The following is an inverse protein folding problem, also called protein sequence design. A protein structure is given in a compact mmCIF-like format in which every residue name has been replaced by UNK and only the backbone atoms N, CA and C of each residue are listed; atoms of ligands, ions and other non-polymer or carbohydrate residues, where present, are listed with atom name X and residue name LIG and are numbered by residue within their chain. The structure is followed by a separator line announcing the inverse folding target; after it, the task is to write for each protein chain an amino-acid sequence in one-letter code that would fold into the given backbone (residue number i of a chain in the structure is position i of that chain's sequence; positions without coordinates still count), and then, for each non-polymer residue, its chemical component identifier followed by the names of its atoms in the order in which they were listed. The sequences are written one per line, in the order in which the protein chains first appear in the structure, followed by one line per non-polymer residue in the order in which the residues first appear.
data_IF_799176208550
#
_entry.id   IF_799176208550
#
_cell.length_a   1.000
_cell.length_b   1.000
_cell.length_c   1.000
_cell.angle_alpha   90.00
_cell.angle_beta   90.00
_cell.angle_gamma   90.00
#
_symmetry.space_group_name_H-M   'P 1'
#
loop_
_entity.id
_entity.type
_entity.pdbx_description
1 polymer ?
#
# COMPACT_ATOMS: atom_id res chain seq x y z
N UNK A 1 -19.81 -27.74 40.26
CA UNK A 1 -20.49 -26.82 39.16
C UNK A 1 -19.71 -26.90 37.74
N UNK A 2 -20.57 -27.45 36.91
CA UNK A 2 -19.83 -27.40 35.52
C UNK A 2 -20.71 -26.36 34.41
N UNK A 3 -19.67 -24.96 34.33
CA UNK A 3 -20.64 -24.16 33.02
C UNK A 3 -19.49 -23.76 32.10
N UNK A 4 -19.03 -24.25 31.33
CA UNK A 4 -18.98 -24.26 29.92
C UNK A 4 -18.49 -22.85 29.91
N UNK A 5 -16.67 -22.68 29.50
CA UNK A 5 -16.64 -21.36 28.84
C UNK A 5 -16.70 -21.72 27.26
N UNK A 6 -17.76 -21.33 26.72
CA UNK A 6 -17.80 -21.79 25.12
C UNK A 6 -18.34 -20.49 24.29
N UNK A 7 -17.88 -19.30 24.15
CA UNK A 7 -17.94 -18.05 23.75
C UNK A 7 -16.99 -17.73 23.02
N UNK A 8 -15.88 -17.62 23.10
CA UNK A 8 -14.51 -16.96 22.15
C UNK A 8 -13.90 -18.13 20.76
N UNK A 9 -14.64 -18.82 20.67
CA UNK A 9 -14.07 -19.29 19.26
C UNK A 9 -15.16 -19.07 17.89
N UNK A 10 -16.21 -18.42 18.21
CA UNK A 10 -17.14 -18.15 17.19
C UNK A 10 -16.85 -16.54 16.61
N UNK A 11 -16.44 -15.60 17.56
CA UNK A 11 -15.72 -14.39 16.90
C UNK A 11 -14.73 -14.25 16.07
N UNK A 12 -13.59 -15.23 16.57
CA UNK A 12 -12.20 -15.26 15.74
C UNK A 12 -12.82 -15.49 13.91
N UNK A 13 -13.44 -16.25 13.87
CA UNK A 13 -14.08 -17.15 12.66
C UNK A 13 -14.50 -15.89 11.81
N UNK A 14 -14.78 -14.56 12.21
CA UNK A 14 -15.41 -13.64 11.20
C UNK A 14 -14.30 -12.67 10.71
N UNK A 15 -13.40 -12.55 11.81
CA UNK A 15 -12.46 -11.40 10.92
C UNK A 15 -11.55 -12.65 10.15
N UNK A 16 -11.25 -13.56 10.12
CA UNK A 16 -10.20 -14.07 9.21
C UNK A 16 -10.55 -14.73 7.65
N UNK A 17 -12.45 -14.77 7.04
CA UNK A 17 -12.74 -15.18 6.39
C UNK A 17 -12.67 -13.99 5.55
N UNK A 18 -12.06 -12.30 5.20
CA UNK A 18 -11.95 -11.83 4.13
C UNK A 18 -10.41 -11.44 3.76
N UNK A 19 -9.37 -11.60 4.80
CA UNK A 19 -8.14 -11.10 4.74
C UNK A 19 -7.73 -12.53 3.74
N UNK A 20 -7.85 -13.66 3.64
CA UNK A 20 -6.59 -14.95 2.86
C UNK A 20 -7.32 -14.25 1.25
N UNK A 21 -8.70 -13.35 0.82
CA UNK A 21 -9.69 -12.99 -0.22
C UNK A 21 -8.76 -11.77 -0.24
N UNK A 22 -8.66 -10.73 0.51
CA UNK A 22 -7.55 -9.98 0.15
C UNK A 22 -6.14 -10.29 -0.03
N UNK A 23 -5.28 -11.17 0.46
CA UNK A 23 -3.90 -11.29 0.18
C UNK A 23 -3.99 -12.06 -1.20
N UNK A 24 -4.96 -13.36 -1.34
CA UNK A 24 -5.63 -13.38 -2.90
C UNK A 24 -5.36 -12.41 -3.82
N UNK A 25 -6.32 -11.57 -3.76
CA UNK A 25 -6.14 -10.86 -4.69
C UNK A 25 -5.07 -9.53 -4.89
N UNK A 26 -4.15 -9.16 -4.19
CA UNK A 26 -3.11 -8.75 -3.99
C UNK A 26 -2.00 -9.53 -4.48
N UNK A 27 -1.79 -10.32 -4.16
CA UNK A 27 -0.88 -11.97 -5.12
C UNK A 27 -1.12 -11.79 -6.46
N UNK A 28 -2.49 -11.86 -7.02
CA UNK A 28 -2.79 -12.10 -8.32
C UNK A 28 -2.60 -10.91 -8.95
N UNK A 29 -2.63 -9.94 -8.88
CA UNK A 29 -2.68 -8.15 -8.91
C UNK A 29 -1.21 -8.07 -9.29
N UNK A 30 -0.55 -8.22 -7.96
CA UNK A 30 1.00 -7.98 -8.26
C UNK A 30 1.78 -9.01 -9.77
N UNK A 31 1.28 -10.26 -9.94
CA UNK A 31 1.50 -11.32 -11.07
C UNK A 31 1.01 -11.04 -12.18
N UNK A 32 -0.20 -10.10 -12.39
CA UNK A 32 -0.62 -9.34 -13.50
C UNK A 32 0.17 -8.21 -13.66
N UNK A 33 0.19 -7.08 -13.00
CA UNK A 33 0.77 -5.89 -12.85
C UNK A 33 2.51 -6.57 -13.58
N UNK A 34 3.79 -7.41 -12.94
CA UNK A 34 4.38 -7.76 -13.59
C UNK A 34 4.98 -8.27 -14.81
N UNK A 35 3.96 -8.47 -15.29
CA UNK A 35 3.57 -8.70 -16.84
C UNK A 35 3.15 -7.83 -17.53
N UNK A 36 2.26 -6.93 -17.32
CA UNK A 36 2.12 -5.69 -17.82
C UNK A 36 3.24 -4.25 -17.66
N UNK A 37 4.19 -4.79 -16.93
CA UNK A 37 5.43 -3.74 -16.84
C UNK A 37 6.35 -3.72 -18.15
N UNK A 38 6.63 -2.51 -18.20
CA UNK A 38 7.55 -2.91 -19.56
C UNK A 38 9.20 -3.76 -18.95
N UNK A 39 10.10 -4.66 -19.62
CA UNK A 39 10.80 -5.62 -19.60
C UNK A 39 12.02 -5.40 -20.69
N UNK A 40 13.18 -5.02 -19.94
CA UNK A 40 14.08 -5.45 -21.07
C UNK A 40 15.40 -6.02 -20.01
N UNK A 41 16.34 -6.84 -21.17
CA UNK A 41 17.59 -7.48 -21.03
C UNK A 41 18.38 -6.26 -19.80
N UNK A 42 18.28 -4.99 -19.95
CA UNK A 42 18.93 -4.40 -19.64
C UNK A 42 18.33 -3.63 -18.41
N UNK A 43 17.01 -3.55 -18.19
CA UNK A 43 16.58 -2.82 -17.16
C UNK A 43 15.69 -3.87 -16.24
N UNK A 44 16.28 -3.61 -14.59
CA UNK A 44 15.72 -3.95 -13.49
C UNK A 44 14.10 -3.58 -12.99
N UNK A 45 13.71 -4.63 -12.80
CA UNK A 45 11.82 -4.60 -12.14
C UNK A 45 12.27 -4.55 -10.75
N UNK A 46 11.38 -3.77 -10.05
CA UNK A 46 11.34 -3.09 -8.78
C UNK A 46 9.95 -2.62 -8.55
N UNK A 47 9.36 -3.27 -7.56
CA UNK A 47 8.14 -2.26 -7.23
C UNK A 47 7.30 -3.41 -5.92
N UNK A 48 6.64 -2.08 -4.91
CA UNK A 48 5.81 -2.69 -3.91
C UNK A 48 4.47 -3.11 -4.57
N UNK A 49 4.16 -4.40 -4.93
CA UNK A 49 2.39 -4.18 -5.15
C UNK A 49 1.52 -4.09 -4.29
N UNK A 50 2.03 -4.51 -3.02
CA UNK A 50 1.30 -4.02 -1.75
C UNK A 50 1.11 -2.34 -1.48
N UNK A 51 1.62 -1.52 -1.41
CA UNK A 51 2.02 -0.19 -1.70
C UNK A 51 0.75 0.10 -2.87
N UNK A 52 1.40 -0.31 -3.90
CA UNK A 52 0.14 0.22 -5.10
C UNK A 52 -1.56 -0.28 -4.76
N UNK A 53 -1.49 -1.28 -4.61
CA UNK A 53 -2.85 -1.99 -3.80
C UNK A 53 -3.02 -0.84 -2.77
N UNK A 54 -2.73 -0.82 -1.71
CA UNK A 54 -3.22 0.14 -0.78
C UNK A 54 -3.45 1.27 -1.06
N UNK A 55 -2.82 2.04 -1.67
CA UNK A 55 -2.93 3.26 -2.75
C UNK A 55 -4.38 3.13 -3.43
N UNK A 56 -4.42 2.06 -4.50
CA UNK A 56 -5.58 2.34 -4.96
C UNK A 56 -7.04 1.51 -4.18
N UNK A 57 -6.81 0.90 -2.86
CA UNK A 57 -7.63 1.03 -2.00
C UNK A 57 -8.61 2.18 -1.22
N UNK A 58 -7.58 3.22 -1.28
CA UNK A 58 -8.31 4.41 -1.12
C UNK A 58 -8.90 5.15 -2.22
N UNK A 59 -8.28 4.97 -3.53
CA UNK A 59 -9.45 5.41 -4.36
C UNK A 59 -10.70 4.68 -4.40
N UNK A 60 -10.27 2.96 -3.97
CA UNK A 60 -11.89 2.65 -3.96
C UNK A 60 -12.56 2.73 -3.10
N UNK A 61 -12.39 3.42 -1.75
CA UNK A 61 -13.33 3.71 -0.98
C UNK A 61 -14.25 5.07 -1.20
N UNK A 62 -13.39 6.00 -1.92
CA UNK A 62 -14.58 7.17 -2.72
C UNK A 62 -14.97 7.06 -4.31
N UNK A 63 -14.93 5.77 -4.75
CA UNK A 63 -15.22 5.56 -6.47
C UNK A 63 -16.37 5.02 -5.85
N UNK A 64 -17.58 5.11 -7.31
CA UNK A 64 -18.94 4.85 -7.14
C UNK A 64 -18.87 4.26 -8.86
N UNK A 65 -20.20 3.79 -8.77
CA UNK A 65 -21.11 3.46 -10.25
C UNK A 65 -20.06 2.51 -11.03
N UNK A 66 -20.00 3.01 -12.28
CA UNK A 66 -18.71 1.88 -13.36
C UNK A 66 -17.25 1.80 -12.92
N UNK A 67 -16.76 3.47 -12.40
CA UNK A 67 -15.48 3.47 -11.62
C UNK A 67 -15.26 2.45 -10.70
N UNK A 68 -16.18 2.06 -9.95
CA UNK A 68 -16.15 1.74 -8.64
C UNK A 68 -15.51 0.07 -8.85
N UNK A 69 -16.81 -0.55 -9.64
CA UNK A 69 -16.44 -1.94 -10.49
C UNK A 69 -15.65 -2.46 -11.20
N UNK A 70 -15.00 -1.29 -12.11
CA UNK A 70 -13.58 -1.06 -12.80
C UNK A 70 -12.66 -1.48 -11.53
N UNK A 71 -12.64 -0.86 -10.76
CA UNK A 71 -11.16 -0.95 -9.52
C UNK A 71 -11.72 -2.52 -8.66
N UNK A 72 -13.26 -2.57 -8.92
CA UNK A 72 -13.25 -4.16 -8.19
C UNK A 72 -13.02 -5.23 -8.92
N UNK A 73 -13.02 -5.45 -10.10
CA UNK A 73 -12.54 -6.55 -11.14
C UNK A 73 -11.29 -6.15 -11.37
N UNK A 74 -10.52 -5.09 -11.42
CA UNK A 74 -9.18 -4.78 -12.06
C UNK A 74 -8.23 -5.34 -10.72
N UNK A 75 -8.21 -4.52 -9.78
CA UNK A 75 -7.54 -5.32 -8.94
C UNK A 75 -7.62 -6.42 -8.29
N UNK A 76 -8.51 -7.52 -8.88
CA UNK A 76 -8.40 -8.84 -8.34
C UNK A 76 -9.67 -9.36 -7.27
N UNK A 77 -10.16 -8.19 -6.92
CA UNK A 77 -11.54 -8.29 -5.24
C UNK A 77 -12.65 -9.80 -6.29
N UNK A 78 -12.96 -9.55 -6.61
CA UNK A 78 -13.41 -10.10 -7.55
C UNK A 78 -13.49 -11.88 -7.87
N UNK A 79 -12.20 -11.70 -8.43
CA UNK A 79 -11.71 -13.21 -8.55
C UNK A 79 -10.81 -13.77 -7.84
N UNK A 80 -10.40 -13.25 -6.52
CA UNK A 80 -10.15 -14.34 -5.06
C UNK A 80 -11.94 -14.61 -4.17
N UNK A 81 -12.53 -13.75 -4.56
CA UNK A 81 -14.11 -14.40 -4.22
C UNK A 81 -14.53 -13.01 -2.72
N UNK A 82 -13.19 -12.80 -2.51
CA UNK A 82 -13.99 -10.96 -2.04
C UNK A 82 -15.04 -10.46 -2.50
N UNK A 83 -15.80 -10.29 -1.64
CA UNK A 83 -17.22 -9.51 -2.11
C UNK A 83 -16.89 -8.11 -1.87
N UNK A 84 -17.90 -7.22 -2.89
CA UNK A 84 -17.50 -5.53 -2.76
C UNK A 84 -17.53 -5.29 -1.36
N UNK A 85 -18.65 -4.89 -0.70
CA UNK A 85 -18.91 -4.51 0.66
C UNK A 85 -18.30 -4.98 1.81
N UNK A 86 -17.07 -6.33 1.67
CA UNK A 86 -16.44 -6.40 2.62
C UNK A 86 -14.86 -6.11 2.23
N UNK A 87 -14.56 -5.37 0.96
CA UNK A 87 -13.17 -4.97 0.41
C UNK A 87 -12.65 -3.89 1.51
N UNK A 88 -13.60 -2.84 2.11
CA UNK A 88 -12.76 -2.32 2.77
C UNK A 88 -12.90 -2.73 4.15
N UNK A 89 -13.41 -3.70 4.96
CA UNK A 89 -13.02 -4.39 6.31
C UNK A 89 -11.72 -5.49 6.24
N UNK A 90 -11.53 -5.96 4.98
CA UNK A 90 -10.57 -6.33 4.42
C UNK A 90 -9.26 -5.74 4.67
N UNK A 91 -9.16 -4.33 4.11
CA UNK A 91 -8.22 -4.00 4.42
C UNK A 91 -7.64 -3.65 5.64
N UNK A 92 -8.87 -3.12 6.85
CA UNK A 92 -8.43 -2.72 8.09
C UNK A 92 -7.93 -3.76 8.90
N UNK A 93 -8.92 -5.12 8.47
CA UNK A 93 -8.37 -6.45 9.08
C UNK A 93 -6.64 -6.53 8.77
N UNK A 94 -6.62 -6.70 7.76
CA UNK A 94 -5.29 -6.48 6.72
C UNK A 94 -3.89 -5.61 7.48
N UNK A 95 -4.41 -4.28 7.69
CA UNK A 95 -3.95 -3.44 8.58
C UNK A 95 -3.16 -2.93 9.56
N UNK A 96 -3.91 -4.17 10.60
CA UNK A 96 -4.00 -4.55 11.62
C UNK A 96 -2.88 -5.59 12.34
N UNK A 97 -3.66 -6.78 11.65
CA UNK A 97 -2.69 -8.10 11.39
C UNK A 97 -1.20 -7.74 11.17
N UNK A 98 -0.76 -6.88 9.86
CA UNK A 98 0.42 -6.34 9.81
C UNK A 98 1.55 -5.39 10.99
N UNK A 99 0.69 -4.88 12.13
CA UNK A 99 1.05 -4.39 12.73
C UNK A 99 1.50 -5.18 14.17
N UNK A 100 0.37 -6.20 14.58
CA UNK A 100 0.94 -7.50 15.40
C UNK A 100 2.27 -8.45 14.95
N UNK A 101 2.52 -8.37 13.53
CA UNK A 101 3.28 -9.90 13.75
C UNK A 101 4.77 -9.22 13.97
N UNK A 102 5.15 -9.53 15.47
CA UNK A 102 6.49 -9.18 16.02
C UNK A 102 7.58 -10.32 15.26
N UNK A 103 8.19 -9.71 14.69
CA UNK A 103 9.04 -10.25 13.66
C UNK A 103 10.47 -9.34 14.43
N UNK A 104 11.65 -9.62 14.03
CA UNK A 104 13.09 -9.02 14.10
C UNK A 104 12.89 -8.27 12.91
N UNK A 105 12.24 -8.32 11.66
CA UNK A 105 12.34 -7.44 11.02
C UNK A 105 11.74 -6.04 11.19
N UNK A 106 11.54 -4.94 10.85
CA UNK A 106 10.91 -3.71 10.31
C UNK A 106 10.19 -3.48 9.21
N UNK A 107 9.01 -3.38 9.51
CA UNK A 107 8.03 -3.57 8.18
C UNK A 107 6.81 -2.47 8.70
N UNK A 108 7.19 -1.05 8.02
CA UNK A 108 6.32 -0.11 8.29
C UNK A 108 5.59 0.38 7.25
N UNK A 109 4.19 0.54 7.32
CA UNK A 109 3.30 0.72 6.34
C UNK A 109 2.97 2.50 7.12
N UNK A 110 2.99 3.38 5.73
CA UNK A 110 1.95 4.46 6.26
C UNK A 110 1.28 5.36 4.91
N UNK A 111 0.10 5.84 5.60
CA UNK A 111 -0.67 6.21 4.16
C UNK A 111 -1.12 7.38 4.34
N UNK A 112 -1.55 8.34 3.58
CA UNK A 112 -2.07 9.57 3.54
C UNK A 112 -2.67 10.30 2.29
N UNK A 113 -3.26 11.39 3.04
CA UNK A 113 -4.35 11.73 1.74
C UNK A 113 -3.73 13.44 1.67
N UNK A 114 -2.83 13.77 0.82
CA UNK A 114 -2.66 15.15 0.86
C UNK A 114 -3.79 16.00 -0.13
N UNK A 115 -4.82 17.12 0.61
CA UNK A 115 -5.60 17.67 -0.09
C UNK A 115 -5.30 19.20 -0.58
N UNK A 116 -6.30 19.67 -1.27
CA UNK A 116 -6.14 21.02 -1.22
C UNK A 116 -6.53 21.57 -0.16
N UNK A 117 -5.71 22.76 0.14
CA UNK A 117 -6.09 23.18 1.75
C UNK A 117 -7.45 23.76 1.21
N UNK A 118 -8.14 24.31 0.48
CA UNK A 118 -9.30 24.83 0.21
C UNK A 118 -10.63 23.38 -0.18
N UNK A 119 -10.47 22.58 -0.59
CA UNK A 119 -11.12 21.65 -0.85
C UNK A 119 -11.58 20.48 0.46
N UNK A 120 -13.28 20.44 1.14
CA UNK A 120 -13.40 18.99 1.79
C UNK A 120 -13.77 18.16 1.40
N UNK A 121 -13.33 16.95 2.35
CA UNK A 121 -13.82 15.82 1.92
C UNK A 121 -14.86 15.68 2.11
N UNK A 122 -15.45 14.86 2.00
CA UNK A 122 -17.09 14.19 2.55
C UNK A 122 -16.33 13.16 3.77
N UNK A 123 -17.37 13.93 5.21
CA UNK A 123 -17.41 13.42 6.49
C UNK A 123 -16.90 11.45 5.89
N UNK A 124 -17.69 10.65 5.35
CA UNK A 124 -17.56 9.45 5.37
C UNK A 124 -16.63 9.09 4.55
N UNK A 125 -15.71 9.85 3.52
CA UNK A 125 -14.68 9.26 3.04
C UNK A 125 -13.53 9.61 3.73
N UNK A 126 -13.58 10.98 4.56
CA UNK A 126 -12.58 11.37 5.92
C UNK A 126 -12.57 9.93 6.63
N UNK A 127 -13.26 9.70 7.54
CA UNK A 127 -13.65 8.37 8.03
C UNK A 127 -13.42 7.43 7.52
N UNK A 128 -13.43 6.77 6.47
CA UNK A 128 -12.98 5.77 6.22
C UNK A 128 -11.49 5.98 5.89
N UNK A 129 -10.53 6.71 5.40
CA UNK A 129 -9.65 6.76 5.35
C UNK A 129 -8.53 6.95 6.38
N UNK A 130 -9.10 7.34 7.82
CA UNK A 130 -8.50 7.03 9.36
C UNK A 130 -8.65 6.09 9.07
N UNK A 131 -9.89 5.37 9.80
CA UNK A 131 -10.64 3.94 9.98
C UNK A 131 -9.97 2.79 9.41
N UNK A 132 -9.91 2.47 8.33
CA UNK A 132 -9.42 1.88 7.26
C UNK A 132 -8.05 1.89 6.73
N UNK A 133 -7.26 2.60 6.84
CA UNK A 133 -6.03 3.08 6.33
C UNK A 133 -5.32 3.85 7.15
N UNK A 134 -5.70 3.98 8.13
CA UNK A 134 -4.55 5.21 9.03
C UNK A 134 -4.38 6.53 8.52
N UNK A 135 -4.62 7.08 7.40
CA UNK A 135 -4.04 7.85 6.52
C UNK A 135 -4.43 9.46 7.36
N UNK A 136 -2.64 9.79 7.55
CA UNK A 136 -2.79 11.19 7.74
C UNK A 136 -3.45 12.11 6.49
N UNK A 137 -3.90 13.01 7.16
CA UNK A 137 -4.69 14.25 6.32
C UNK A 137 -3.41 15.32 6.17
N UNK A 138 -3.03 15.54 5.20
CA UNK A 138 -1.63 16.69 4.49
C UNK A 138 -2.45 17.52 3.84
N UNK A 139 -2.37 19.00 4.49
CA UNK A 139 -2.84 20.16 3.58
C UNK A 139 -2.43 21.14 2.94
N UNK A 140 -2.35 21.06 1.61
CA UNK A 140 -1.21 21.41 0.82
C UNK A 140 -1.52 22.59 -0.44
N UNK A 141 -1.23 23.90 -0.55
CA UNK A 141 -1.61 24.54 -1.81
C UNK A 141 -1.25 23.90 -3.06
N UNK A 142 -1.87 23.21 -3.61
CA UNK A 142 -1.45 23.13 -5.56
C UNK A 142 -1.84 23.82 -6.05
N UNK A 143 -2.65 24.94 -5.82
CA UNK A 143 -2.96 25.99 -6.81
C UNK A 143 -2.01 26.95 -6.95
N UNK A 144 -1.64 27.49 -6.05
CA UNK A 144 0.14 28.59 -5.90
C UNK A 144 0.86 27.82 -5.00
N UNK A 145 0.68 27.14 -4.51
CA UNK A 145 2.04 26.88 -3.58
C UNK A 145 3.48 26.19 -4.11
N UNK A 146 3.13 26.17 -5.65
CA UNK A 146 4.53 25.51 -6.63
C UNK A 146 5.24 24.08 -6.09
N UNK A 147 6.25 24.61 -5.98
CA UNK A 147 7.21 23.41 -5.78
C UNK A 147 7.14 23.08 -4.14
N UNK A 148 6.40 24.51 -3.21
CA UNK A 148 6.44 24.28 -1.76
C UNK A 148 5.35 22.81 -1.31
N UNK A 149 4.30 23.28 -2.36
CA UNK A 149 3.33 22.12 -2.39
C UNK A 149 3.91 20.78 -2.14
N UNK A 150 5.31 20.48 -3.29
CA UNK A 150 5.61 19.07 -3.26
C UNK A 150 6.45 18.48 -2.60
N UNK A 151 7.46 19.65 -1.69
CA UNK A 151 8.39 19.83 -1.00
C UNK A 151 7.32 18.80 0.36
N UNK A 152 6.61 19.66 0.61
CA UNK A 152 5.08 18.89 1.54
C UNK A 152 5.28 17.18 1.53
N UNK A 153 5.01 17.23 0.58
CA UNK A 153 4.47 15.46 0.20
C UNK A 153 5.84 14.59 -0.07
N UNK A 154 7.09 15.42 -0.34
CA UNK A 154 8.36 14.65 -0.54
C UNK A 154 8.87 14.31 0.76
N UNK A 155 8.67 15.33 1.80
CA UNK A 155 9.43 15.40 2.95
C UNK A 155 8.31 14.19 3.69
N UNK A 156 7.26 14.06 3.56
CA UNK A 156 6.20 13.13 4.27
C UNK A 156 6.72 11.67 3.85
N UNK A 157 6.94 11.39 2.56
CA UNK A 157 7.26 10.78 2.02
C UNK A 157 8.96 9.68 2.23
N UNK A 158 9.51 11.26 2.27
CA UNK A 158 11.70 10.32 3.21
C UNK A 158 11.03 9.89 4.17
N UNK A 159 10.44 10.79 5.22
CA UNK A 159 10.16 10.08 6.62
C UNK A 159 10.14 9.16 6.42
N UNK A 160 8.60 8.91 5.79
CA UNK A 160 8.03 7.34 5.76
C UNK A 160 8.41 6.34 5.42
N UNK A 161 10.13 6.65 4.76
CA UNK A 161 10.41 5.66 3.65
C UNK A 161 11.78 5.20 4.83
N UNK A 162 12.08 6.60 5.90
CA UNK A 162 13.40 6.17 6.47
C UNK A 162 14.46 6.87 5.55
N UNK A 163 14.02 7.70 5.11
CA UNK A 163 15.56 8.76 3.95
C UNK A 163 15.37 7.62 3.16
N UNK A 164 15.09 6.16 2.07
CA UNK A 164 14.88 5.37 1.49
C UNK A 164 14.35 6.06 -0.39
N UNK A 165 13.53 7.30 -0.43
CA UNK A 165 13.38 7.42 -1.23
C UNK A 165 13.26 8.99 -0.66
N UNK A 166 13.77 9.80 -1.67
CA UNK A 166 14.37 10.78 -1.15
C UNK A 166 12.66 12.01 -1.78
N UNK A 167 12.36 11.62 -3.35
CA UNK A 167 11.84 12.36 -3.85
C UNK A 167 11.05 11.22 -4.54
N UNK A 168 9.46 11.71 -4.13
CA UNK A 168 8.76 11.01 -5.09
C UNK A 168 7.94 11.80 -6.30
N UNK A 169 8.02 13.35 -6.27
CA UNK A 169 8.14 14.04 -7.75
C UNK A 169 8.77 14.86 -7.58
N UNK A 170 9.73 14.78 -8.93
CA UNK A 170 10.91 15.82 -9.06
C UNK A 170 10.30 17.40 -9.70
N UNK A 171 9.01 17.68 -9.80
CA UNK A 171 8.46 18.12 -10.94
C UNK A 171 6.98 18.85 -10.30
N UNK A 172 7.08 19.66 -10.01
CA UNK A 172 5.10 20.54 -9.63
C UNK A 172 4.47 19.34 -9.81
N UNK A 173 3.26 19.31 -8.98
CA UNK A 173 1.77 18.80 -10.21
C UNK A 173 1.43 19.61 -10.55
N UNK A 174 0.12 19.19 -11.60
CA UNK A 174 -0.69 20.32 -11.95
C UNK A 174 -1.42 21.09 -11.57
N UNK A 175 -1.51 22.14 -11.50
CA UNK A 175 -2.15 23.08 -10.40
C UNK A 175 -3.63 22.99 -10.18
N UNK A 176 -4.57 22.19 -11.19
CA UNK A 176 -5.70 21.37 -10.63
C UNK A 176 -5.94 20.12 -10.30
N UNK A 177 -4.44 19.40 -9.92
CA UNK A 177 -4.22 18.79 -8.58
C UNK A 177 -5.49 19.04 -7.44
N UNK A 178 -6.02 18.34 -6.67
CA UNK A 178 -6.92 18.34 -5.10
C UNK A 178 -6.77 17.33 -4.43
N UNK A 179 -6.30 16.63 -4.79
CA UNK A 179 -6.29 15.40 -3.96
C UNK A 179 -5.10 14.36 -4.44
N UNK A 180 -4.40 14.09 -3.45
CA UNK A 180 -3.29 13.21 -3.79
C UNK A 180 -2.86 11.81 -2.67
N UNK A 181 -3.18 10.82 -2.72
CA UNK A 181 -3.85 9.62 -2.23
C UNK A 181 -2.57 8.48 -2.11
N UNK A 182 -1.22 8.86 -1.03
CA UNK A 182 -0.20 8.21 -0.63
C UNK A 182 0.15 7.17 0.42
N UNK A 183 0.61 6.05 -0.28
CA UNK A 183 1.09 5.27 0.45
C UNK A 183 2.67 4.75 0.19
N UNK A 184 3.00 4.72 1.57
CA UNK A 184 4.59 3.70 1.89
C UNK A 184 4.93 3.29 2.41
N UNK A 185 6.07 2.82 2.50
CA UNK A 185 6.60 0.89 3.26
C UNK A 185 7.86 1.44 3.42
N UNK A 186 8.27 0.74 4.61
CA UNK A 186 9.80 0.55 4.95
C UNK A 186 9.67 -0.68 5.11
N UNK A 187 10.75 -1.69 4.97
CA UNK A 187 10.70 -2.63 4.72
C UNK A 187 12.66 -2.81 5.47
N UNK A 188 13.18 -3.51 6.41
CA UNK A 188 14.57 -3.84 6.54
C UNK A 188 14.19 -5.46 7.65
N UNK A 189 14.70 -6.49 6.84
CA UNK A 189 14.94 -7.93 7.25
C UNK A 189 16.18 -7.83 7.70
N UNK A 190 16.31 -8.89 8.84
CA UNK A 190 17.73 -9.49 8.80
C UNK A 190 17.52 -11.33 8.19
N UNK A 191 18.50 -11.57 7.45
CA UNK A 191 18.97 -12.83 6.83
C UNK A 191 18.86 -13.78 8.31
N UNK A 192 18.04 -14.93 8.26
CA UNK A 192 17.95 -16.11 9.31
C UNK A 192 19.41 -16.41 9.05
N UNK A 193 20.25 -16.65 8.09
CA UNK A 193 21.55 -16.68 8.16
C UNK A 193 22.57 -15.61 7.48
N UNK A 194 23.26 -15.47 7.82
CA UNK A 194 23.61 -14.06 7.25
C UNK A 194 24.46 -14.91 6.35
N UNK A 195 24.98 -14.51 5.32
CA UNK A 195 26.34 -14.33 4.49
C UNK A 195 27.75 -13.94 5.94
N UNK A 196 28.75 -14.50 4.85
CA UNK A 196 29.90 -14.16 5.60
C UNK A 196 30.73 -12.97 4.83
N UNK A 197 30.75 -11.94 5.44
CA UNK A 197 31.21 -10.94 4.60
C UNK A 197 32.59 -11.05 3.89
N UNK A 198 33.61 -11.94 4.37
CA UNK A 198 34.93 -12.49 4.39
C UNK A 198 34.72 -13.50 2.87
N UNK A 199 33.72 -13.78 2.61
CA UNK A 199 33.91 -14.59 1.36
C UNK A 199 33.20 -14.05 0.08
N UNK A 200 32.73 -12.62 0.57
CA UNK A 200 32.20 -11.69 -0.03
C UNK A 200 33.06 -11.48 -1.20
N UNK A 201 33.65 -12.03 -2.85
CA UNK A 201 34.31 -11.49 -3.48
C UNK A 201 33.69 -11.41 -4.93
N UNK A 202 34.19 -10.56 -5.98
CA UNK A 202 33.96 -10.26 -7.23
C UNK A 202 33.76 -11.88 -8.22
N UNK A 203 32.57 -11.73 -8.54
CA UNK A 203 32.20 -13.12 -9.01
C UNK A 203 31.44 -12.70 -10.95
N UNK A 204 31.64 -13.33 -11.65
CA UNK A 204 30.83 -12.88 -13.22
C UNK A 204 29.33 -13.17 -12.77
N UNK A 205 28.41 -12.50 -13.24
CA UNK A 205 26.96 -12.43 -13.46
C UNK A 205 26.91 -12.60 -14.61
N UNK A 206 25.91 -12.85 -15.37
CA UNK A 206 25.34 -12.30 -16.81
C UNK A 206 24.28 -12.06 -16.78
N UNK A 207 24.68 -10.38 -17.63
CA UNK A 207 23.41 -9.56 -17.60
C UNK A 207 22.56 -9.93 -18.62
N UNK A 208 21.68 -9.97 -18.62
CA UNK A 208 20.18 -10.07 -20.02
C UNK A 208 20.69 -12.05 -20.43
N UNK A 209 21.61 -12.74 -19.68
CA UNK A 209 21.35 -14.11 -19.79
C UNK A 209 22.47 -14.27 -20.97
N UNK A 210 23.41 -13.34 -21.38
CA UNK A 210 24.12 -13.44 -22.61
C UNK A 210 25.83 -13.51 -22.74
N UNK A 211 26.09 -14.00 -22.84
CA UNK A 211 27.56 -14.56 -22.69
C UNK A 211 28.52 -13.49 -23.88
#
# INVERSE_FOLDING_TARGET
MKTLIVFMCLVVAGWARYENEMRRANNRFAVDLIKGLPSSPEKNIFFSPYSISTAMGMVFAGARGETLKNLYDGFGYLRSGLKEDWVLQAYADHAEQLQVGQSQSTFDVANAAAIHERMSLLSAFESTLDSTFHAQLLKVDFVNGGQAAIDEINRWVKQKTHDKIDELFDDPLDPDTRLVLLNAIFFKGVWSTKFDESATTKKQFLNGGTT
#
